data_IF_231082278740
#
_entry.id   IF_231082278740
#
_cell.length_a   1.000
_cell.length_b   1.000
_cell.length_c   1.000
_cell.angle_alpha   90.00
_cell.angle_beta   90.00
_cell.angle_gamma   90.00
#
_symmetry.space_group_name_H-M   'P 1'
#
loop_
_entity.id
_entity.type
_entity.pdbx_description
1 polymer ?
#
# COMPACT_ATOMS: atom_id res chain seq x y z
N UNK A 1 34.60 27.99 -6.25
CA UNK A 1 34.07 26.50 -5.66
C UNK A 1 32.94 26.77 -5.27
N UNK A 2 32.01 26.74 -6.26
CA UNK A 2 30.25 26.61 -5.97
C UNK A 2 29.81 25.65 -5.53
N UNK A 3 29.12 25.12 -4.56
CA UNK A 3 28.40 24.04 -4.49
C UNK A 3 27.31 23.88 -5.03
N UNK A 4 27.30 23.11 -5.63
CA UNK A 4 25.71 22.61 -6.61
C UNK A 4 24.86 21.93 -5.05
N UNK A 5 24.46 22.82 -4.93
CA UNK A 5 23.08 21.63 -4.02
C UNK A 5 22.04 20.56 -4.58
N UNK A 6 22.56 19.61 -3.97
CA UNK A 6 22.05 18.31 -4.92
C UNK A 6 20.25 18.25 -4.87
N UNK A 7 19.73 18.80 -4.47
CA UNK A 7 18.04 19.10 -4.31
C UNK A 7 17.42 19.48 -5.77
N UNK A 8 18.25 20.02 -6.52
CA UNK A 8 17.18 19.90 -7.74
C UNK A 8 17.44 18.88 -8.71
N UNK A 9 17.95 17.57 -8.66
CA UNK A 9 18.15 16.18 -9.44
C UNK A 9 16.78 15.57 -8.95
N UNK A 10 16.10 15.59 -8.18
CA UNK A 10 14.93 14.60 -7.89
C UNK A 10 13.34 15.50 -8.45
N UNK A 11 13.35 16.71 -8.86
CA UNK A 11 12.32 17.32 -8.86
C UNK A 11 11.82 16.57 -10.74
N UNK A 12 10.31 15.99 -10.90
CA UNK A 12 10.25 15.30 -11.51
C UNK A 12 10.50 13.61 -12.21
N UNK A 13 11.42 13.51 -10.86
CA UNK A 13 11.36 11.71 -10.83
C UNK A 13 10.49 11.30 -10.56
N UNK A 14 9.99 9.93 -10.80
CA UNK A 14 8.33 9.75 -10.34
C UNK A 14 8.86 8.05 -9.69
N UNK A 15 8.33 7.35 -8.66
CA UNK A 15 8.13 6.24 -8.77
C UNK A 15 7.04 5.68 -9.05
N UNK A 16 6.95 4.37 -9.20
CA UNK A 16 5.73 3.71 -9.64
C UNK A 16 4.92 2.73 -8.32
N UNK A 17 3.62 2.83 -8.19
CA UNK A 17 3.20 2.15 -7.16
C UNK A 17 2.38 1.03 -7.66
N UNK A 18 2.35 -0.03 -7.23
CA UNK A 18 1.94 -1.46 -7.56
C UNK A 18 0.49 -1.88 -6.34
N UNK A 19 0.07 -2.68 -6.53
CA UNK A 19 -1.15 -3.80 -6.07
C UNK A 19 -0.74 -4.86 -6.03
N UNK A 20 0.19 -5.95 -5.17
CA UNK A 20 0.29 -6.97 -5.54
C UNK A 20 -0.62 -8.47 -4.87
N UNK A 21 -1.74 -8.91 -5.90
CA UNK A 21 -2.61 -9.79 -5.44
C UNK A 21 -2.03 -11.28 -5.83
N UNK A 22 -1.53 -12.19 -4.76
CA UNK A 22 -1.38 -13.15 -4.77
C UNK A 22 -2.59 -14.43 -5.11
N UNK A 23 -3.02 -15.06 -5.69
CA UNK A 23 -4.13 -15.90 -5.91
C UNK A 23 -4.49 -16.64 -4.89
N UNK A 24 -6.00 -17.06 -4.99
CA UNK A 24 -6.68 -17.61 -4.05
C UNK A 24 -6.18 -18.94 -3.75
N UNK A 25 -5.95 -19.85 -4.40
CA UNK A 25 -5.37 -21.16 -4.30
C UNK A 25 -4.09 -21.22 -3.97
N UNK A 26 -3.44 -20.36 -3.70
CA UNK A 26 -2.01 -20.54 -2.60
C UNK A 26 -2.14 -20.77 -1.04
N UNK A 27 -1.54 -20.96 -0.64
CA UNK A 27 -1.54 -21.32 1.07
C UNK A 27 -1.41 -19.92 1.46
N UNK A 28 -0.89 -19.01 0.64
CA UNK A 28 -0.61 -17.40 1.00
C UNK A 28 -1.34 -16.72 0.48
N UNK A 29 -2.63 -16.15 0.80
CA UNK A 29 -3.96 -15.60 -0.15
C UNK A 29 -3.29 -13.82 0.87
N UNK A 30 -2.71 -13.34 -0.19
CA UNK A 30 -2.09 -12.07 0.46
C UNK A 30 -1.92 -11.20 -0.85
N UNK A 31 -2.14 -9.66 0.27
CA UNK A 31 -2.24 -8.60 -1.02
C UNK A 31 -0.64 -7.59 -0.18
N UNK A 32 -0.36 -6.95 -0.78
CA UNK A 32 0.71 -6.35 -0.25
C UNK A 32 0.82 -4.70 -1.27
N UNK A 33 1.79 -3.96 -1.37
CA UNK A 33 1.58 -2.45 -1.81
C UNK A 33 3.08 -2.52 -1.56
N UNK A 34 3.54 -2.48 -3.39
CA UNK A 34 5.20 -2.78 -3.88
C UNK A 34 5.17 -0.75 -4.38
N UNK A 35 6.36 -0.89 -3.89
CA UNK A 35 6.88 1.04 -4.48
C UNK A 35 8.19 0.41 -5.10
N UNK A 36 8.36 1.28 -6.15
CA UNK A 36 9.64 1.05 -6.92
C UNK A 36 10.43 2.48 -6.71
N UNK A 37 10.99 1.97 -5.87
CA UNK A 37 11.49 3.52 -4.87
C UNK A 37 12.74 4.30 -5.87
N UNK A 38 13.24 4.83 -5.27
CA UNK A 38 14.15 6.21 -5.68
C UNK A 38 15.21 5.86 -6.89
N UNK A 39 15.41 4.93 -6.38
CA UNK A 39 17.19 3.97 -7.72
C UNK A 39 16.37 2.15 -8.07
N UNK A 40 17.19 1.56 -8.51
CA UNK A 40 16.56 0.48 -8.76
C UNK A 40 16.95 -0.47 -7.72
N UNK A 41 17.71 -0.50 -6.92
CA UNK A 41 17.68 -1.43 -5.71
C UNK A 41 17.03 -0.66 -4.48
N UNK A 42 16.40 0.25 -4.76
CA UNK A 42 15.59 0.72 -3.10
C UNK A 42 14.03 0.07 -3.64
N UNK A 43 13.37 -1.11 -3.86
CA UNK A 43 12.04 -1.22 -3.88
C UNK A 43 11.63 -2.17 -2.74
N UNK A 44 10.46 -1.56 -2.12
CA UNK A 44 10.01 -2.07 -0.90
C UNK A 44 8.69 -2.79 -1.27
N UNK A 45 8.44 -3.81 -0.17
CA UNK A 45 6.85 -4.31 0.06
C UNK A 45 6.42 -4.03 1.21
N UNK A 46 5.27 -3.35 1.53
CA UNK A 46 4.63 -3.43 2.64
C UNK A 46 3.17 -3.87 2.53
N UNK A 47 3.24 -4.81 3.20
CA UNK A 47 2.43 -6.05 4.08
C UNK A 47 2.32 -6.47 5.37
N UNK A 48 1.12 -6.95 5.52
CA UNK A 48 0.86 -7.91 6.99
C UNK A 48 1.01 -9.55 6.71
N UNK A 49 1.51 -9.67 7.45
CA UNK A 49 2.22 -10.94 7.33
C UNK A 49 1.68 -12.13 9.16
N UNK A 50 1.32 -13.05 8.78
CA UNK A 50 1.31 -13.95 9.97
C UNK A 50 -0.61 -14.14 9.56
N UNK A 51 -1.28 -14.86 10.98
CA UNK A 51 -2.08 -15.40 10.64
C UNK A 51 -3.24 -13.80 10.86
N UNK A 52 -4.36 -13.52 10.65
CA UNK A 52 -5.27 -12.98 10.52
C UNK A 52 -5.39 -12.72 12.34
N UNK A 53 -5.41 -13.27 13.37
CA UNK A 53 -5.62 -13.26 14.73
C UNK A 53 -4.12 -13.08 15.31
N UNK A 54 -3.10 -12.62 14.73
CA UNK A 54 -1.57 -12.26 15.09
C UNK A 54 -0.94 -11.98 14.22
N UNK A 55 -1.10 -11.00 13.51
CA UNK A 55 -0.67 -10.46 11.91
C UNK A 55 0.12 -9.10 12.67
N UNK A 56 1.03 -8.84 12.35
CA UNK A 56 2.31 -7.73 12.35
C UNK A 56 2.53 -7.11 10.65
N UNK A 57 2.81 -5.96 10.78
CA UNK A 57 3.34 -5.61 9.99
C UNK A 57 4.49 -5.63 9.52
N UNK A 58 5.04 -5.73 8.47
CA UNK A 58 6.30 -6.63 7.71
C UNK A 58 6.89 -4.82 6.75
N UNK A 59 7.69 -4.76 6.58
CA UNK A 59 8.83 -3.49 5.82
C UNK A 59 9.54 -4.61 5.35
N UNK A 60 9.46 -5.13 4.05
CA UNK A 60 10.63 -5.55 3.55
C UNK A 60 11.10 -4.57 2.28
N UNK A 61 12.14 -5.04 2.33
CA UNK A 61 13.17 -4.65 0.74
C UNK A 61 13.05 -5.71 -0.20
N UNK A 62 12.41 -5.36 -1.28
CA UNK A 62 11.74 -6.08 -2.17
C UNK A 62 13.10 -6.57 -3.67
N UNK A 63 13.15 -7.66 -4.10
CA UNK A 63 13.61 -7.81 -5.03
C UNK A 63 12.38 -7.17 -6.22
N UNK A 64 13.10 -7.40 -7.88
CA UNK A 64 12.26 -6.99 -8.49
C UNK A 64 11.06 -7.81 -8.92
N UNK A 65 10.01 -8.02 -8.56
CA UNK A 65 8.84 -8.64 -8.70
C UNK A 65 8.22 -8.92 -9.89
N UNK A 66 8.86 -8.12 -10.76
CA UNK A 66 8.68 -8.50 -12.42
C UNK A 66 9.52 -9.87 -12.91
N UNK A 67 10.16 -9.75 -12.22
CA UNK A 67 11.50 -11.15 -12.70
C UNK A 67 10.91 -12.31 -11.89
N UNK A 68 10.38 -11.97 -11.21
CA UNK A 68 9.24 -13.54 -10.20
C UNK A 68 8.98 -14.21 -11.30
N UNK A 69 9.08 -15.66 -10.74
CA UNK A 69 8.33 -16.64 -11.66
C UNK A 69 6.57 -16.95 -10.64
N UNK A 70 6.67 -16.49 -9.53
CA UNK A 70 5.04 -16.60 -9.08
C UNK A 70 3.51 -16.21 -9.40
N UNK A 71 3.05 -16.68 -9.26
CA UNK A 71 1.24 -16.37 -9.89
C UNK A 71 0.83 -14.97 -9.11
N UNK A 72 1.58 -14.15 -9.13
CA UNK A 72 0.49 -12.82 -8.97
C UNK A 72 0.21 -12.27 -10.06
N UNK A 73 -0.85 -11.24 -9.82
CA UNK A 73 -1.33 -10.29 -10.34
C UNK A 73 -0.86 -8.71 -9.54
N UNK A 74 0.42 -8.26 -10.58
CA UNK A 74 1.14 -6.91 -10.46
C UNK A 74 -0.25 -5.59 -11.00
N UNK A 75 -0.55 -5.26 -9.55
CA UNK A 75 -1.31 -4.46 -10.88
C UNK A 75 -1.16 -2.92 -10.58
N UNK A 76 -0.36 -2.51 -11.52
CA UNK A 76 -0.07 -1.10 -11.49
C UNK A 76 -1.46 0.13 -11.09
N UNK A 77 -0.86 1.06 -9.62
CA UNK A 77 -1.85 1.92 -9.40
C UNK A 77 -1.90 3.44 -10.23
N UNK A 78 -0.40 3.91 -9.28
CA UNK A 78 -0.14 5.35 -9.71
C UNK A 78 1.43 5.28 -10.19
N UNK A 79 1.81 6.72 -10.24
CA UNK A 79 3.06 7.28 -10.58
C UNK A 79 2.66 8.57 -9.44
N UNK A 80 3.75 8.42 -8.40
CA UNK A 80 3.72 9.52 -7.13
C UNK A 80 5.31 9.88 -7.30
N UNK A 81 5.58 11.57 -6.93
CA UNK A 81 6.75 12.28 -6.71
C UNK A 81 7.64 11.21 -5.97
N UNK A 82 9.04 10.96 -6.77
CA UNK A 82 10.17 10.35 -5.91
C UNK A 82 10.21 11.22 -3.84
N UNK A 83 9.57 12.74 -4.17
CA UNK A 83 9.97 13.14 -2.88
C UNK A 83 9.03 12.42 -1.60
N UNK A 84 7.78 11.94 -2.17
CA UNK A 84 7.35 10.99 -1.27
C UNK A 84 7.53 9.83 -0.49
N UNK A 85 8.75 9.51 -1.17
CA UNK A 85 9.15 7.35 -0.84
C UNK A 85 8.90 7.23 0.60
N UNK A 86 9.55 8.14 1.13
CA UNK A 86 10.18 8.47 2.73
C UNK A 86 8.37 8.50 3.55
N UNK A 87 7.99 9.45 2.96
CA UNK A 87 6.42 9.72 3.64
C UNK A 87 5.52 8.54 3.60
N UNK A 88 5.38 8.20 2.39
CA UNK A 88 4.94 6.48 1.81
C UNK A 88 5.59 5.70 3.23
N UNK A 89 6.32 5.38 2.84
CA UNK A 89 7.18 4.80 4.24
C UNK A 89 6.46 4.58 5.52
N UNK A 90 6.47 5.91 6.04
CA UNK A 90 6.26 6.06 7.14
C UNK A 90 4.66 6.05 7.38
N UNK A 91 3.94 6.33 6.33
CA UNK A 91 2.66 6.16 6.64
C UNK A 91 2.22 4.65 6.76
N UNK A 92 3.14 4.05 5.91
CA UNK A 92 2.76 2.27 5.83
C UNK A 92 2.79 1.46 7.23
N UNK A 93 4.24 2.03 7.40
CA UNK A 93 4.66 1.16 9.17
C UNK A 93 4.14 1.90 10.37
N UNK A 94 3.18 3.05 10.19
CA UNK A 94 2.76 3.42 11.37
C UNK A 94 0.90 3.17 11.25
N UNK A 95 0.95 2.46 10.14
CA UNK A 95 -1.15 2.61 10.15
C UNK A 95 -1.10 1.29 11.00
N UNK A 96 -2.63 1.48 11.87
CA UNK A 96 -2.70 0.48 12.70
C UNK A 96 -3.30 -0.61 11.98
N UNK A 97 -2.41 -1.64 12.47
CA UNK A 97 -2.97 -3.35 12.29
C UNK A 97 -3.76 -3.55 13.35
N UNK A 98 -5.45 -3.19 13.23
CA UNK A 98 -6.10 -3.77 13.99
C UNK A 98 -6.28 -5.30 13.89
N UNK A 99 -5.37 -5.60 15.23
CA UNK A 99 -5.71 -7.01 15.57
C UNK A 99 -7.22 -7.75 16.27
N UNK A 100 -7.09 -8.96 16.27
CA UNK A 100 -8.49 -9.15 16.56
C UNK A 100 -10.04 -9.16 15.70
N UNK A 101 -9.58 -7.94 14.53
CA UNK A 101 -11.19 -7.93 13.73
C UNK A 101 -11.18 -9.21 12.46
N UNK A 102 -11.83 -10.22 12.66
CA UNK A 102 -11.81 -11.30 11.51
C UNK A 102 -12.03 -10.42 10.11
N UNK A 103 -12.32 -9.24 10.09
CA UNK A 103 -12.24 -7.92 8.93
C UNK A 103 -11.33 -7.75 8.54
N UNK A 104 -10.37 -7.36 9.50
CA UNK A 104 -9.27 -6.75 8.74
C UNK A 104 -8.17 -7.77 8.41
N UNK A 105 -8.35 -8.18 7.40
CA UNK A 105 -7.11 -8.75 6.67
C UNK A 105 -6.13 -8.23 6.10
N UNK A 106 -5.55 -9.08 5.08
CA UNK A 106 -4.81 -7.97 4.82
C UNK A 106 -4.90 -7.37 3.46
N UNK A 107 -6.07 -7.55 2.56
CA UNK A 107 -6.69 -6.81 1.65
C UNK A 107 -7.14 -5.51 2.21
N UNK A 108 -7.98 -5.84 3.63
CA UNK A 108 -8.28 -4.06 4.02
C UNK A 108 -7.16 -3.40 4.56
N UNK A 109 -6.03 -4.32 4.91
CA UNK A 109 -4.68 -3.56 4.68
C UNK A 109 -4.08 -2.41 3.79
N UNK A 110 -4.18 -3.05 2.53
CA UNK A 110 -3.76 -2.39 1.07
C UNK A 110 -4.76 -1.19 0.73
N UNK A 111 -5.93 -1.78 1.01
CA UNK A 111 -7.32 -0.36 0.52
C UNK A 111 -6.66 0.48 1.57
N UNK A 112 -6.84 0.36 3.17
CA UNK A 112 -6.57 1.58 3.61
C UNK A 112 -5.29 2.35 3.16
N UNK A 113 -4.60 1.41 3.29
CA UNK A 113 -3.14 2.78 2.75
C UNK A 113 -3.44 3.28 1.94
N UNK A 114 -4.24 2.61 1.06
CA UNK A 114 -4.10 3.20 -0.87
C UNK A 114 -5.17 4.80 -0.29
N UNK A 115 -6.13 4.39 0.70
CA UNK A 115 -7.16 5.87 1.49
C UNK A 115 -6.01 6.47 1.91
N UNK A 116 -5.61 5.83 2.66
CA UNK A 116 -4.30 7.22 3.79
C UNK A 116 -3.84 8.30 2.77
N UNK A 117 -2.95 7.04 1.57
CA UNK A 117 -2.12 7.88 1.05
C UNK A 117 -2.96 8.84 -0.24
N UNK A 118 -3.93 8.60 -0.61
CA UNK A 118 -4.69 9.85 -1.31
C UNK A 118 -5.48 10.66 -0.44
N UNK A 119 -5.81 10.35 0.80
CA UNK A 119 -6.22 11.37 1.94
C UNK A 119 -4.76 12.71 2.33
N UNK A 120 -3.65 12.10 2.53
CA UNK A 120 -2.19 12.99 2.65
C UNK A 120 -2.09 13.35 1.40
N UNK A 121 -2.49 12.90 -0.18
CA UNK A 121 -2.23 14.20 -0.54
C UNK A 121 -0.97 13.68 -1.60
N UNK A 122 -0.69 12.38 -1.26
CA UNK A 122 0.74 11.49 -2.01
C UNK A 122 0.92 11.12 -3.29
N UNK A 123 -0.80 10.86 -3.28
CA UNK A 123 -1.26 10.27 -4.80
C UNK A 123 -1.86 10.97 -5.34
N UNK A 124 -1.33 12.16 -6.37
CA UNK A 124 -1.24 13.35 -7.26
C UNK A 124 -1.40 12.41 -8.04
N UNK A 125 -2.70 12.26 -8.54
CA UNK A 125 -2.95 11.53 -9.98
C UNK A 125 -2.97 12.94 -10.94
N UNK A 126 -2.36 12.99 -11.87
CA UNK A 126 -2.38 14.26 -12.81
C UNK A 126 -3.99 13.93 -13.26
N UNK A 127 -4.40 14.88 -14.01
CA UNK A 127 -5.92 14.99 -14.34
C UNK A 127 -5.98 13.93 -15.62
N UNK A 128 -5.19 14.46 -16.58
CA UNK A 128 -5.34 13.12 -17.57
C UNK A 128 -5.16 11.90 -16.99
N UNK A 129 -4.42 11.44 -15.92
CA UNK A 129 -4.07 9.83 -15.57
C UNK A 129 -5.19 9.40 -14.93
N UNK A 130 -6.40 9.93 -13.81
CA UNK A 130 -7.37 10.48 -13.24
C UNK A 130 -8.17 9.36 -13.44
N UNK A 131 -9.37 8.76 -14.55
CA UNK A 131 -9.95 8.03 -15.25
C UNK A 131 -9.09 6.58 -15.38
N UNK A 132 -7.94 6.60 -15.37
CA UNK A 132 -6.82 5.25 -14.99
C UNK A 132 -6.80 5.01 -14.30
N UNK A 133 -6.28 5.78 -12.85
CA UNK A 133 -6.76 5.48 -11.50
C UNK A 133 -7.64 5.21 -10.52
N UNK A 134 -8.72 5.64 -10.97
CA UNK A 134 -10.06 5.45 -10.75
C UNK A 134 -10.28 4.07 -11.13
N UNK A 135 -10.12 3.32 -12.10
CA UNK A 135 -10.66 2.54 -13.01
C UNK A 135 -9.57 1.09 -12.30
N UNK A 136 -8.55 1.37 -12.13
CA UNK A 136 -7.54 0.72 -11.19
C UNK A 136 -7.98 0.50 -10.02
N UNK A 137 -8.11 1.39 -9.33
CA UNK A 137 -8.84 1.58 -7.71
C UNK A 137 -10.11 0.54 -7.28
N UNK A 138 -10.92 0.78 -8.57
CA UNK A 138 -12.36 -0.02 -8.90
C UNK A 138 -12.11 -1.21 -9.00
N UNK A 139 -11.17 -1.89 -9.66
CA UNK A 139 -10.64 -3.14 -10.18
C UNK A 139 -10.31 -4.01 -8.77
N UNK A 140 -9.75 -3.08 -8.31
CA UNK A 140 -8.28 -3.45 -7.15
C UNK A 140 -9.68 -3.86 -5.91
N UNK A 141 -10.33 -2.65 -5.74
CA UNK A 141 -12.03 -3.07 -5.03
C UNK A 141 -12.48 -4.28 -5.03
N UNK A 142 -12.89 -4.71 -6.53
CA UNK A 142 -13.48 -5.49 -6.84
C UNK A 142 -12.87 -6.79 -7.23
N UNK A 143 -11.78 -6.76 -6.49
CA UNK A 143 -11.12 -8.07 -6.27
C UNK A 143 -11.31 -8.85 -5.02
N UNK A 144 -11.67 -7.43 -4.23
CA UNK A 144 -11.24 -7.94 -2.30
C UNK A 144 -12.87 -9.52 -2.48
N UNK A 145 -12.67 -10.20 -1.91
CA UNK A 145 -12.94 -11.41 -1.95
C UNK A 145 -14.67 -10.47 -0.82
N UNK A 146 -15.96 -11.34 -1.35
CA UNK A 146 -16.85 -10.90 -0.60
C UNK A 146 -16.87 -11.85 0.59
N UNK A 147 -16.36 -11.38 1.66
CA UNK A 147 -16.26 -11.70 3.30
C UNK A 147 -15.69 -10.63 4.36
N UNK A 148 -16.57 -9.96 4.93
CA UNK A 148 -16.64 -9.20 6.16
C UNK A 148 -16.43 -7.64 6.23
N UNK A 149 -16.43 -6.46 5.39
CA UNK A 149 -16.55 -5.48 5.65
C UNK A 149 -17.93 -4.65 4.79
N UNK A 150 -18.71 -3.74 4.96
CA UNK A 150 -18.96 -3.01 3.71
C UNK A 150 -18.09 -1.88 3.19
N UNK A 151 -18.11 -1.88 2.12
CA UNK A 151 -17.40 -0.87 1.53
C UNK A 151 -17.75 1.33 1.90
N UNK A 152 -17.53 1.10 2.87
CA UNK A 152 -17.93 2.51 3.98
C UNK A 152 -16.16 3.05 3.91
N UNK A 153 -16.25 3.86 3.06
CA UNK A 153 -15.10 5.40 3.65
C UNK A 153 -15.26 5.54 4.56
N UNK A 154 -14.41 6.18 5.27
CA UNK A 154 -14.46 6.43 6.48
C UNK A 154 -14.67 5.91 8.02
N UNK A 155 -14.61 4.44 8.05
CA UNK A 155 -14.93 3.87 9.20
C UNK A 155 -13.57 2.59 9.59
N UNK A 156 -12.71 3.37 9.05
CA UNK A 156 -11.10 2.72 9.52
C UNK A 156 -10.41 2.98 11.05
N UNK A 157 -11.27 3.93 11.34
CA UNK A 157 -11.04 4.54 12.63
C UNK A 157 -10.63 3.42 13.71
N UNK A 158 -9.16 2.96 14.46
CA UNK A 158 -8.78 1.98 15.23
C UNK A 158 -8.98 2.54 16.44
N UNK A 159 -9.14 3.79 16.73
CA UNK A 159 -9.29 4.35 18.44
C UNK A 159 -10.54 4.39 18.61
N UNK A 160 -12.06 3.81 17.88
CA UNK A 160 -13.07 3.68 18.63
C UNK A 160 -13.19 2.43 18.91
N UNK A 161 -11.91 1.60 19.26
CA UNK A 161 -12.24 0.12 19.48
C UNK A 161 -10.74 -0.24 20.02
N UNK A 162 -10.01 0.60 21.03
CA UNK A 162 -9.41 0.20 21.89
C UNK A 162 -10.20 -0.02 22.97
N UNK A 163 -10.02 -1.09 23.29
CA UNK A 163 -10.73 -1.78 24.80
C UNK A 163 -10.41 -0.85 25.87
N UNK A 164 -11.32 -0.34 26.49
CA UNK A 164 -10.88 0.58 27.46
C UNK A 164 -11.38 -0.29 28.75
N UNK A 165 -9.90 -1.16 28.34
CA UNK A 165 -9.88 -1.94 29.74
C UNK A 165 -8.76 -1.58 30.74
N UNK A 166 -9.31 -0.45 31.67
CA UNK A 166 -8.75 0.13 32.53
C UNK A 166 -9.21 0.61 33.22
N UNK A 167 -10.16 -0.57 34.27
CA UNK A 167 -10.12 -0.32 36.01
C UNK A 167 -9.54 -1.67 36.31
#
# INVERSE_FOLDING_TARGET
MTGTTPTQHLQGQTLSIYVVIFPRDTPYKHWSLFVDGPSADMKVQHQIVGPNWNGYFEYKKADDLREGRYPFDLIFLCKVSVVHFDRINFIAENMPVCKYRREWDKQAYVLHLIEQLENDGLIDVPPMQEDGYGRRVEYIRGRQEQGNVSALRGLWDCSLWSDDGSQ
#
